data_IF_560392040648
#
_entry.id   IF_560392040648
#
_cell.length_a   1.000
_cell.length_b   1.000
_cell.length_c   1.000
_cell.angle_alpha   90.00
_cell.angle_beta   90.00
_cell.angle_gamma   90.00
#
_symmetry.space_group_name_H-M   'P 1'
#
loop_
_entity.id
_entity.type
_entity.pdbx_description
1 polymer ?
#
# COMPACT_ATOMS: atom_id res chain seq x y z
N UNK A 1 -9.08 -12.46 -12.71
CA UNK A 1 -8.72 -11.17 -12.21
C UNK A 1 -7.03 -11.24 -12.17
N UNK A 2 -6.14 -10.96 -12.97
CA UNK A 2 -4.31 -10.83 -12.51
C UNK A 2 -4.34 -10.18 -11.40
N UNK A 3 -3.75 -11.16 -10.69
CA UNK A 3 -3.33 -10.69 -9.10
C UNK A 3 -1.99 -9.95 -9.52
N UNK A 4 -1.63 -9.11 -9.22
CA UNK A 4 -0.05 -8.14 -8.83
C UNK A 4 0.47 -7.86 -7.25
N UNK A 5 1.11 -7.85 -7.28
CA UNK A 5 2.18 -7.79 -5.72
C UNK A 5 3.19 -7.22 -6.28
N UNK A 6 3.19 -5.69 -5.74
CA UNK A 6 4.27 -4.87 -6.13
C UNK A 6 5.31 -5.36 -5.46
N UNK A 7 5.47 -5.85 -4.24
CA UNK A 7 6.57 -6.78 -3.78
C UNK A 7 7.29 -7.68 -4.68
N UNK A 8 6.23 -8.29 -5.44
CA UNK A 8 7.02 -9.22 -5.77
C UNK A 8 7.46 -8.54 -7.33
N UNK A 9 7.70 -6.98 -7.87
CA UNK A 9 8.63 -6.59 -8.93
C UNK A 9 9.83 -5.86 -8.39
N UNK A 10 9.75 -6.43 -6.69
CA UNK A 10 11.05 -5.43 -6.50
C UNK A 10 12.50 -6.31 -6.93
N UNK A 11 13.31 -5.28 -6.85
CA UNK A 11 14.78 -6.16 -7.21
C UNK A 11 15.40 -7.24 -6.69
N UNK A 12 16.07 -8.16 -6.78
CA UNK A 12 16.22 -9.10 -6.43
C UNK A 12 17.27 -8.91 -4.54
N UNK A 13 18.11 -7.99 -4.78
CA UNK A 13 18.81 -6.80 -3.81
C UNK A 13 17.91 -6.82 -2.37
N UNK A 14 16.41 -5.51 -3.09
CA UNK A 14 15.37 -5.26 -2.09
C UNK A 14 14.60 -6.16 -1.87
N UNK A 15 14.57 -7.32 -2.32
CA UNK A 15 13.84 -8.30 -1.55
C UNK A 15 14.44 -9.12 -0.82
N UNK A 16 15.91 -9.49 -0.80
CA UNK A 16 16.48 -10.17 -0.24
C UNK A 16 16.85 -9.21 1.08
N UNK A 17 17.11 -7.83 1.35
CA UNK A 17 16.91 -6.99 2.06
C UNK A 17 15.68 -7.11 3.55
N UNK A 18 15.03 -7.16 2.54
CA UNK A 18 13.55 -7.18 2.74
C UNK A 18 13.12 -8.31 3.61
N UNK A 19 13.47 -9.69 2.65
CA UNK A 19 12.95 -11.03 3.62
C UNK A 19 14.30 -10.92 5.15
N UNK A 20 15.41 -10.20 5.26
CA UNK A 20 16.13 -10.69 5.97
C UNK A 20 15.95 -9.39 7.28
N UNK A 21 15.23 -8.23 7.15
CA UNK A 21 14.84 -7.18 7.82
C UNK A 21 13.80 -8.05 8.95
N UNK A 22 13.86 -8.51 10.35
CA UNK A 22 13.15 -8.72 11.50
C UNK A 22 11.84 -7.81 11.72
N UNK A 23 12.07 -7.03 11.45
CA UNK A 23 10.47 -5.82 11.75
C UNK A 23 10.12 -5.03 10.53
N UNK A 24 10.92 -5.38 9.28
CA UNK A 24 10.58 -5.05 7.88
C UNK A 24 10.35 -3.34 7.67
N UNK A 25 11.84 -3.08 8.11
CA UNK A 25 12.11 -1.54 8.23
C UNK A 25 12.89 -1.33 7.62
N UNK A 26 12.10 -0.21 6.04
CA UNK A 26 13.19 0.07 5.54
C UNK A 26 14.56 0.61 5.18
N UNK A 27 14.69 0.99 6.43
CA UNK A 27 15.72 2.25 6.88
C UNK A 27 17.00 0.94 7.35
N UNK A 28 16.39 -0.26 7.11
CA UNK A 28 17.65 -1.43 7.35
C UNK A 28 18.10 -2.26 6.20
N UNK A 29 17.41 -1.34 5.13
CA UNK A 29 17.47 -1.89 3.39
C UNK A 29 18.92 -1.31 3.42
N UNK A 30 20.06 -2.04 3.17
CA UNK A 30 21.23 -1.58 3.00
C UNK A 30 21.33 -1.27 0.96
N UNK A 31 20.57 -0.87 0.48
CA UNK A 31 20.00 -1.23 -0.46
C UNK A 31 20.25 1.08 -1.39
N UNK A 32 20.36 0.60 -2.65
CA UNK A 32 20.58 2.26 -3.09
C UNK A 32 19.05 3.30 -3.53
N UNK A 33 18.41 1.84 -3.55
CA UNK A 33 16.72 2.56 -3.77
C UNK A 33 16.55 3.47 -2.32
N UNK A 34 15.76 4.49 -3.02
CA UNK A 34 15.21 5.60 -1.06
C UNK A 34 13.80 4.88 -1.32
N UNK A 35 13.12 5.05 -0.06
CA UNK A 35 11.76 5.24 -0.20
C UNK A 35 10.73 5.69 -0.70
N UNK A 36 11.09 6.80 -0.93
CA UNK A 36 10.90 7.52 -2.92
C UNK A 36 10.51 6.57 -3.70
N UNK A 37 11.72 6.15 -3.98
CA UNK A 37 11.78 5.51 -5.88
C UNK A 37 10.46 4.05 -5.86
N UNK A 38 10.77 3.56 -4.19
CA UNK A 38 9.92 2.17 -4.21
C UNK A 38 8.30 2.92 -4.62
N UNK A 39 7.94 3.75 -3.60
CA UNK A 39 6.92 4.10 -3.56
C UNK A 39 6.21 4.73 -4.54
N UNK A 40 7.03 5.51 -5.54
CA UNK A 40 6.91 5.95 -7.06
C UNK A 40 6.70 5.05 -7.97
N UNK A 41 7.43 3.44 -7.88
CA UNK A 41 7.37 2.28 -8.81
C UNK A 41 5.62 1.73 -8.02
N UNK A 42 5.42 1.59 -6.93
CA UNK A 42 3.95 0.94 -6.43
C UNK A 42 2.74 1.94 -6.95
N UNK A 43 3.04 3.61 -6.90
CA UNK A 43 2.10 4.32 -7.65
C UNK A 43 1.93 4.21 -9.06
N UNK A 44 2.93 4.40 -9.68
CA UNK A 44 3.03 3.92 -11.26
C UNK A 44 2.39 2.14 -12.04
N UNK A 45 2.47 1.26 -11.06
CA UNK A 45 1.63 0.40 -11.30
C UNK A 45 -0.09 0.18 -10.87
N UNK A 46 -0.16 1.28 -9.51
CA UNK A 46 -1.51 1.39 -9.26
C UNK A 46 -2.21 2.57 -10.48
N UNK A 47 -1.56 2.99 -10.83
CA UNK A 47 -2.24 3.96 -12.08
C UNK A 47 -2.06 3.86 -13.36
N UNK A 48 -1.48 2.93 -13.79
CA UNK A 48 -1.40 2.75 -15.08
C UNK A 48 -2.00 1.41 -14.96
N UNK A 49 -1.68 0.23 -14.38
CA UNK A 49 -1.87 -1.28 -14.30
C UNK A 49 -2.95 -2.03 -13.93
N UNK A 50 -3.76 -1.55 -12.64
CA UNK A 50 -5.07 -2.39 -11.87
C UNK A 50 -5.80 -1.55 -11.76
N UNK A 51 -6.89 -2.51 -11.96
CA UNK A 51 -8.55 -1.82 -11.81
C UNK A 51 -8.94 -1.38 -10.66
N UNK A 52 -7.86 -2.16 -9.45
CA UNK A 52 -8.65 -2.41 -8.10
C UNK A 52 -7.22 -2.85 -7.20
N UNK A 53 -7.55 -2.38 -5.95
CA UNK A 53 -6.79 -2.81 -4.59
C UNK A 53 -7.28 -3.54 -3.63
N UNK A 54 -6.69 -4.85 -3.31
CA UNK A 54 -7.18 -5.51 -2.13
C UNK A 54 -6.50 -5.28 -0.91
N UNK A 55 -7.16 -4.51 -0.04
CA UNK A 55 -6.84 -4.22 1.65
C UNK A 55 -6.04 -5.37 2.59
N UNK A 56 -5.12 -5.23 3.27
CA UNK A 56 -5.10 -6.93 3.62
C UNK A 56 -5.61 -6.07 5.43
N UNK A 57 -5.74 -7.09 6.49
CA UNK A 57 -6.07 -6.73 7.63
C UNK A 57 -5.49 -5.90 8.56
N UNK A 58 -5.66 -4.78 8.59
CA UNK A 58 -4.53 -3.98 9.36
C UNK A 58 -3.88 -2.88 8.42
N UNK A 59 -4.43 -2.83 7.53
CA UNK A 59 -3.66 -1.66 5.99
C UNK A 59 -3.78 -0.38 7.00
N UNK A 60 -4.86 -0.13 7.45
CA UNK A 60 -4.57 1.55 8.29
C UNK A 60 -3.26 1.80 8.86
N UNK A 61 -2.86 0.85 9.45
CA UNK A 61 -1.65 1.28 10.69
C UNK A 61 -0.21 1.66 9.58
N UNK A 62 -0.37 0.89 8.33
CA UNK A 62 0.66 1.30 7.32
C UNK A 62 0.68 2.78 6.66
N UNK A 63 1.49 3.86 6.22
CA UNK A 63 1.11 4.77 5.65
C UNK A 63 1.61 4.74 4.48
N UNK A 64 2.31 3.38 3.98
CA UNK A 64 2.56 3.47 2.28
C UNK A 64 1.20 2.98 1.84
N UNK A 65 0.45 2.08 2.70
CA UNK A 65 -0.86 1.61 2.30
C UNK A 65 -1.74 2.33 2.39
N UNK A 66 -2.02 3.09 3.37
CA UNK A 66 -2.97 4.76 3.19
C UNK A 66 -2.63 5.15 1.96
N UNK A 67 -1.04 5.74 1.15
CA UNK A 67 -1.42 6.41 0.37
C UNK A 67 -1.62 5.74 -1.10
N UNK A 68 -0.74 4.32 -1.12
CA UNK A 68 -1.93 3.90 -1.82
C UNK A 68 -3.40 3.61 -1.87
N UNK A 69 -3.90 3.64 -0.80
CA UNK A 69 -5.75 3.87 -0.85
C UNK A 69 -5.75 4.84 -1.20
N UNK A 70 -5.46 5.80 -1.03
CA UNK A 70 -5.73 7.49 -1.39
C UNK A 70 -5.57 7.34 -2.74
N UNK A 71 -4.81 6.88 -3.50
CA UNK A 71 -4.31 7.38 -4.87
C UNK A 71 -5.02 6.74 -5.83
N UNK A 72 -5.30 5.53 -5.26
CA UNK A 72 -6.71 4.31 -5.57
C UNK A 72 -7.84 4.74 -5.87
N UNK A 73 -8.49 5.93 -4.46
CA UNK A 73 -9.59 6.77 -4.68
C UNK A 73 -9.85 7.50 -5.16
N UNK A 74 -8.62 8.33 -5.82
CA UNK A 74 -8.71 9.48 -7.16
C UNK A 74 -8.60 8.81 -8.33
N UNK A 75 -7.85 7.46 -8.50
CA UNK A 75 -7.83 6.86 -9.74
C UNK A 75 -9.04 6.59 -10.32
N UNK A 76 -9.87 5.81 -9.10
CA UNK A 76 -11.17 4.92 -9.03
C UNK A 76 -11.31 3.57 -9.29
N UNK A 77 -9.82 3.04 -8.47
CA UNK A 77 -10.12 1.63 -8.33
C UNK A 77 -11.19 0.89 -7.73
N UNK A 78 -11.41 0.00 -7.89
CA UNK A 78 -12.64 -0.87 -7.05
C UNK A 78 -11.64 -1.48 -5.82
N UNK A 79 -11.92 -1.56 -4.54
CA UNK A 79 -11.51 -2.15 -3.63
C UNK A 79 -12.39 -3.35 -2.85
N UNK A 80 -11.07 -4.22 -2.62
CA UNK A 80 -11.61 -5.54 -1.77
C UNK A 80 -10.52 -5.48 -0.61
N UNK A 81 -11.54 -6.23 0.69
CA UNK A 81 -10.98 -6.53 1.94
C UNK A 81 -10.30 -7.82 2.24
N UNK A 82 -9.62 -8.64 1.99
CA UNK A 82 -9.04 -9.64 2.65
C UNK A 82 -9.49 -10.00 3.75
N UNK A 83 -10.10 -10.84 4.16
CA UNK A 83 -10.23 -11.60 5.47
C UNK A 83 -10.58 -12.90 5.84
N UNK A 84 -10.12 -14.04 6.25
CA UNK A 84 -10.29 -15.08 6.65
C UNK A 84 -9.67 -16.46 5.76
N UNK A 85 -9.12 -15.50 4.61
CA UNK A 85 -9.19 -16.78 3.32
C UNK A 85 -9.98 -15.92 2.46
N UNK A 86 -10.41 -14.99 1.86
CA UNK A 86 -11.59 -14.43 0.93
C UNK A 86 -11.26 -13.06 0.92
N UNK A 87 -11.57 -12.46 0.24
CA UNK A 87 -11.50 -11.01 -0.74
C UNK A 87 -13.34 -10.66 -0.64
N UNK A 88 -13.30 -9.92 0.04
CA UNK A 88 -14.74 -9.14 0.38
C UNK A 88 -15.04 -7.86 -0.46
N UNK A 89 -16.10 -7.63 -1.18
CA UNK A 89 -16.14 -6.15 -1.78
C UNK A 89 -15.62 -4.95 -0.45
N UNK A 90 -15.24 -3.82 -0.66
CA UNK A 90 -14.82 -2.60 0.74
C UNK A 90 -15.14 -1.06 -0.20
N UNK A 91 -16.09 -0.85 0.06
CA UNK A 91 -16.54 0.55 -0.37
C UNK A 91 -15.90 1.46 -0.08
N UNK A 92 -15.56 2.51 -1.03
CA UNK A 92 -14.59 3.39 -1.28
C UNK A 92 -15.50 4.55 -0.30
N UNK A 93 -16.23 4.64 0.59
CA UNK A 93 -16.78 6.01 1.37
C UNK A 93 -16.21 4.64 2.27
N UNK A 94 -15.69 3.47 3.14
CA UNK A 94 -14.88 3.23 4.03
C UNK A 94 -13.53 3.50 3.53
N UNK A 95 -12.86 3.14 3.00
CA UNK A 95 -11.75 3.38 2.80
C UNK A 95 -11.64 4.84 2.80
N UNK A 96 -12.47 6.13 2.07
CA UNK A 96 -11.88 7.05 1.86
C UNK A 96 -12.39 7.61 4.04
N UNK A 97 -13.03 7.28 4.86
CA UNK A 97 -12.79 7.56 6.20
C UNK A 97 -11.77 7.33 6.93
N UNK A 98 -11.23 6.04 6.29
CA UNK A 98 -10.05 5.44 6.94
C UNK A 98 -9.19 6.61 6.66
N UNK A 99 -8.83 6.67 5.68
CA UNK A 99 -7.48 7.88 4.90
C UNK A 99 -7.78 9.40 5.58
N UNK A 100 -8.83 9.83 5.20
CA UNK A 100 -9.50 11.01 5.58
C UNK A 100 -9.48 11.15 7.71
N UNK A 101 -9.32 10.28 8.39
CA UNK A 101 -9.29 10.20 9.58
C UNK A 101 -7.94 9.97 10.25
N UNK A 102 -7.40 9.61 9.40
CA UNK A 102 -5.56 9.76 9.58
C UNK A 102 -5.54 11.79 9.27
N UNK A 103 -5.96 12.39 8.32
CA UNK A 103 -4.95 13.41 8.17
C UNK A 103 -6.31 13.80 8.69
N UNK A 104 -7.27 14.17 9.66
CA UNK A 104 -7.85 15.08 10.66
C UNK A 104 -7.10 14.88 11.84
N UNK A 105 -6.25 13.76 12.03
CA UNK A 105 -5.98 13.62 13.31
C UNK A 105 -4.45 14.18 13.42
N UNK A 106 -4.11 14.39 12.31
CA UNK A 106 -2.50 15.12 12.08
C UNK A 106 -3.01 16.81 11.84
N UNK A 107 -3.77 17.31 11.83
CA UNK A 107 -4.31 18.61 12.16
C UNK A 107 -4.51 19.07 13.44
N UNK A 108 -5.10 17.97 13.66
CA UNK A 108 -5.58 18.41 15.74
C UNK A 108 -4.14 18.24 16.75
N UNK A 109 -3.03 17.82 16.14
CA UNK A 109 -1.54 17.96 17.08
C UNK A 109 -0.75 19.29 16.75
N UNK A 110 -1.24 20.14 15.69
CA UNK A 110 -0.68 21.69 15.75
C UNK A 110 -1.64 22.57 16.10
#
# INVERSE_FOLDING_TARGET
>A
YTIVSPAERDTYETRLGALASEQGCHADLSIAETYGDMLARDMKILADEVDGIILLPGWAKSNGAKVEAYIGLCTGCVFGYYSKGKVKPYKKNQVAGVVAGELNSRFKRT
#
